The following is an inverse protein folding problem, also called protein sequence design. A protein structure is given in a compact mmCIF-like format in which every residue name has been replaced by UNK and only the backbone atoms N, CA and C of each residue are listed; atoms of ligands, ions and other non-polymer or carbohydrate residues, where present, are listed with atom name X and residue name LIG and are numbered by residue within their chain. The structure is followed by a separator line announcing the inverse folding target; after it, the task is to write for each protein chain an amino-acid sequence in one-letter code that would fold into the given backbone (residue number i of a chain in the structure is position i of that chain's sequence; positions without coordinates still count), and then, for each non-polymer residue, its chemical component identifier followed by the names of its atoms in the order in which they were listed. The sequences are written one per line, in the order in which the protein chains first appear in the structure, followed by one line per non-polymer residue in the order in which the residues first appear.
data_IF_990496855131
#
_entry.id   IF_990496855131
#
_cell.length_a   1.000
_cell.length_b   1.000
_cell.length_c   1.000
_cell.angle_alpha   90.00
_cell.angle_beta   90.00
_cell.angle_gamma   90.00
#
_symmetry.space_group_name_H-M   'P 1'
#
loop_
_entity.id
_entity.type
_entity.pdbx_description
1 polymer ?
#
# COMPACT_ATOMS: atom_id res chain seq x y z
N UNK A 1 16.72 21.62 -15.97
CA UNK A 1 16.86 20.24 -16.28
C UNK A 1 16.64 20.19 -17.42
N UNK A 2 16.68 19.61 -18.78
CA UNK A 2 16.34 18.60 -19.47
C UNK A 2 16.41 17.18 -19.00
N UNK A 3 15.22 16.49 -18.85
CA UNK A 3 15.12 14.85 -18.41
C UNK A 3 14.70 14.46 -19.64
N UNK A 4 16.45 13.58 -19.99
CA UNK A 4 16.43 12.72 -21.18
C UNK A 4 15.05 11.74 -20.93
N UNK A 5 14.49 11.51 -21.71
CA UNK A 5 13.22 10.42 -21.59
C UNK A 5 13.97 8.90 -21.92
N UNK A 6 14.15 8.67 -20.64
CA UNK A 6 14.96 6.88 -20.48
C UNK A 6 13.50 5.79 -20.62
N UNK A 7 14.04 5.33 -21.22
CA UNK A 7 13.45 3.93 -21.45
C UNK A 7 13.21 2.94 -20.29
N UNK A 8 11.81 3.28 -20.15
CA UNK A 8 11.28 2.97 -18.65
C UNK A 8 11.19 1.46 -18.00
N UNK A 9 11.70 0.69 -19.41
CA UNK A 9 11.62 -1.16 -18.71
C UNK A 9 13.18 -1.36 -18.65
N UNK A 10 14.06 -0.13 -18.82
CA UNK A 10 15.39 -0.80 -18.46
C UNK A 10 15.94 -0.28 -17.57
N UNK A 11 16.40 -1.16 -16.59
CA UNK A 11 17.12 -0.61 -15.53
C UNK A 11 18.41 0.31 -15.64
N UNK A 12 18.57 1.15 -14.55
CA UNK A 12 19.80 1.92 -14.64
C UNK A 12 20.75 1.29 -14.17
N UNK A 13 22.07 1.73 -14.72
CA UNK A 13 23.49 0.95 -13.85
C UNK A 13 23.64 0.98 -12.17
N UNK A 14 22.82 1.15 -11.50
CA UNK A 14 22.83 1.20 -10.05
C UNK A 14 21.72 0.55 -9.28
N UNK A 15 20.75 0.60 -10.59
CA UNK A 15 19.59 -0.44 -9.82
C UNK A 15 19.47 -1.76 -10.04
N UNK A 16 19.34 -2.60 -9.32
CA UNK A 16 19.61 -3.97 -8.88
C UNK A 16 18.57 -4.77 -9.62
N UNK A 17 19.30 -6.47 -10.60
CA UNK A 17 18.21 -7.07 -11.70
C UNK A 17 18.48 -8.40 -10.45
N UNK A 18 17.15 -8.59 -10.07
CA UNK A 18 16.82 -10.06 -9.46
C UNK A 18 16.78 -11.44 -10.04
N UNK A 19 16.93 -11.12 -11.69
CA UNK A 19 16.96 -12.03 -12.39
C UNK A 19 15.50 -13.09 -11.86
N UNK A 20 14.49 -12.18 -11.66
CA UNK A 20 12.84 -12.71 -11.48
C UNK A 20 12.37 -12.81 -12.66
N UNK A 21 11.25 -13.92 -13.04
CA UNK A 21 10.06 -14.14 -14.29
C UNK A 21 9.06 -13.42 -13.61
N UNK A 22 9.09 -13.21 -12.47
CA UNK A 22 7.16 -12.55 -12.12
C UNK A 22 7.25 -11.60 -12.97
N UNK A 23 7.75 -10.81 -13.10
CA UNK A 23 7.39 -9.83 -14.08
C UNK A 23 6.72 -10.33 -15.28
N UNK A 24 7.69 -11.15 -16.33
CA UNK A 24 7.10 -11.50 -17.43
C UNK A 24 5.74 -12.17 -17.23
N UNK A 25 5.36 -13.04 -15.98
CA UNK A 25 4.28 -13.77 -16.03
C UNK A 25 3.18 -13.08 -15.45
N UNK A 26 3.35 -11.79 -14.76
CA UNK A 26 2.62 -10.81 -14.48
C UNK A 26 1.70 -9.96 -15.70
N UNK A 27 2.73 -9.91 -16.52
CA UNK A 27 2.37 -9.30 -18.03
C UNK A 27 1.36 -9.67 -18.77
N UNK A 28 2.25 -11.32 -19.22
CA UNK A 28 1.54 -12.37 -19.75
C UNK A 28 0.19 -12.49 -19.41
N UNK A 29 -0.32 -12.80 -17.80
CA UNK A 29 -1.46 -13.18 -17.17
C UNK A 29 -2.24 -11.81 -17.28
N UNK A 30 -1.59 -10.61 -17.33
CA UNK A 30 -2.77 -9.30 -17.15
C UNK A 30 -3.06 -8.97 -18.41
N UNK A 31 -2.17 -9.22 -19.79
CA UNK A 31 -2.92 -9.25 -21.06
C UNK A 31 -3.96 -10.15 -21.27
N UNK A 32 -3.99 -11.57 -21.25
CA UNK A 32 -4.83 -12.62 -21.25
C UNK A 32 -6.09 -12.32 -20.39
N UNK A 33 -6.34 -11.52 -19.45
CA UNK A 33 -7.16 -11.31 -18.83
C UNK A 33 -8.75 -10.74 -19.36
N UNK A 34 -9.62 -11.08 -19.70
CA UNK A 34 -10.57 -10.00 -20.27
C UNK A 34 -11.77 -10.08 -19.73
N UNK A 35 -12.16 -9.16 -18.71
CA UNK A 35 -12.99 -9.14 -17.25
C UNK A 35 -14.59 -9.34 -17.79
N UNK A 36 -14.89 -9.32 -19.01
CA UNK A 36 -16.46 -8.89 -20.41
C UNK A 36 -16.70 -10.49 -20.44
N UNK A 37 -15.66 -11.36 -20.32
CA UNK A 37 -15.68 -12.97 -20.88
C UNK A 37 -16.69 -13.54 -19.64
N UNK A 38 -15.97 -13.35 -18.50
CA UNK A 38 -17.11 -13.89 -17.25
C UNK A 38 -18.49 -14.14 -17.45
N UNK A 39 -19.13 -14.96 -16.76
CA UNK A 39 -20.86 -15.32 -16.50
C UNK A 39 -20.40 -15.28 -14.63
N UNK A 40 -21.97 -14.81 -15.08
CA UNK A 40 -22.42 -15.46 -13.44
C UNK A 40 -22.23 -16.65 -13.16
N UNK A 41 -22.11 -17.79 -14.02
CA UNK A 41 -21.93 -19.38 -13.60
C UNK A 41 -20.38 -19.25 -13.05
N UNK A 42 -19.50 -18.53 -13.39
CA UNK A 42 -18.25 -18.77 -13.22
C UNK A 42 -18.25 -17.94 -11.81
N UNK A 43 -18.84 -17.04 -11.33
CA UNK A 43 -18.51 -16.45 -10.08
C UNK A 43 -19.29 -16.91 -9.60
N UNK A 44 -20.43 -17.86 -9.36
CA UNK A 44 -21.05 -19.08 -8.41
C UNK A 44 -20.34 -20.34 -8.44
N UNK A 45 -19.62 -20.66 -9.65
CA UNK A 45 -18.53 -21.41 -9.76
C UNK A 45 -17.29 -21.14 -8.56
N UNK A 46 -16.77 -19.68 -8.55
CA UNK A 46 -15.72 -19.38 -7.46
C UNK A 46 -16.46 -19.08 -6.33
N UNK A 47 -17.65 -18.60 -6.03
CA UNK A 47 -17.58 -18.39 -4.60
C UNK A 47 -18.24 -19.98 -3.77
N UNK A 48 -18.22 -20.70 -4.38
CA UNK A 48 -18.67 -22.17 -4.04
C UNK A 48 -17.19 -23.22 -4.02
N UNK A 49 -16.07 -22.38 -4.54
CA UNK A 49 -14.47 -23.61 -4.80
C UNK A 49 -14.18 -23.19 -3.20
N UNK A 50 -13.63 -24.69 -2.86
CA UNK A 50 -12.69 -25.02 -1.54
C UNK A 50 -11.64 -23.92 -1.77
N UNK A 51 -10.46 -23.66 -2.60
CA UNK A 51 -9.74 -22.79 -2.95
C UNK A 51 -10.12 -21.80 -4.31
N UNK A 52 -9.65 -20.61 -3.94
CA UNK A 52 -9.79 -19.58 -4.73
C UNK A 52 -8.52 -20.01 -5.81
N UNK A 53 -8.88 -19.85 -7.22
CA UNK A 53 -7.72 -20.39 -8.22
C UNK A 53 -7.81 -18.55 -8.63
N UNK A 54 -6.59 -18.69 -10.15
CA UNK A 54 -6.23 -17.60 -10.39
C UNK A 54 -7.97 -17.35 -11.52
N UNK A 55 -8.26 -18.33 -12.02
CA UNK A 55 -9.80 -17.79 -12.71
C UNK A 55 -10.76 -17.86 -12.06
N UNK A 56 -10.77 -17.84 -10.60
CA UNK A 56 -12.22 -17.84 -10.11
C UNK A 56 -11.95 -16.29 -9.38
N UNK A 57 -10.68 -15.80 -9.01
CA UNK A 57 -9.83 -14.05 -8.66
C UNK A 57 -10.48 -13.42 -10.14
N UNK A 58 -10.43 -14.06 -11.04
CA UNK A 58 -10.80 -13.67 -12.13
C UNK A 58 -11.97 -12.69 -12.52
N UNK A 59 -13.29 -14.36 -12.16
CA UNK A 59 -14.50 -13.95 -12.37
C UNK A 59 -15.11 -13.14 -11.01
N UNK A 60 -14.19 -13.27 -10.21
CA UNK A 60 -14.53 -12.55 -8.72
C UNK A 60 -14.52 -10.66 -9.01
N UNK A 61 -13.60 -10.72 -9.84
CA UNK A 61 -12.99 -9.15 -10.09
C UNK A 61 -13.88 -8.73 -11.26
N UNK A 62 -14.63 -9.51 -12.11
CA UNK A 62 -15.12 -9.47 -13.08
C UNK A 62 -16.81 -8.53 -12.87
N UNK A 63 -17.16 -7.81 -14.41
CA UNK A 63 -18.36 -6.98 -14.46
C UNK A 63 -19.58 -7.79 -13.20
N UNK A 64 -19.68 -9.32 -14.07
CA UNK A 64 -20.46 -10.34 -13.94
C UNK A 64 -20.82 -10.71 -12.26
N UNK A 65 -19.53 -10.49 -11.34
CA UNK A 65 -19.34 -10.36 -10.29
C UNK A 65 -20.48 -9.14 -9.55
N UNK A 66 -20.94 -8.30 -9.76
CA UNK A 66 -21.77 -6.79 -9.14
C UNK A 66 -22.63 -7.47 -8.93
N UNK A 67 -23.93 -8.06 -9.18
CA UNK A 67 -25.07 -8.76 -8.88
C UNK A 67 -24.86 -9.81 -7.67
N UNK A 68 -23.58 -9.98 -7.42
CA UNK A 68 -23.28 -11.33 -6.24
C UNK A 68 -21.93 -10.43 -5.24
N UNK A 69 -22.23 -9.21 -4.80
CA UNK A 69 -21.49 -8.21 -4.32
C UNK A 69 -21.79 -8.91 -2.38
N UNK A 70 -23.18 -9.18 -2.14
CA UNK A 70 -23.35 -9.23 -0.81
C UNK A 70 -23.06 -11.19 -0.83
N UNK A 71 -23.06 -11.76 -1.44
CA UNK A 71 -22.36 -13.37 -0.89
C UNK A 71 -20.84 -12.94 -0.87
N UNK A 72 -20.03 -12.39 -2.27
CA UNK A 72 -18.73 -12.15 -1.89
C UNK A 72 -18.41 -11.55 -0.94
N UNK A 73 -19.41 -10.80 -0.31
CA UNK A 73 -18.51 -9.85 1.18
C UNK A 73 -18.80 -10.92 2.10
N UNK A 74 -20.12 -11.51 2.41
CA UNK A 74 -20.01 -12.97 3.56
C UNK A 74 -19.16 -13.53 3.25
N UNK A 75 -19.08 -14.16 2.06
CA UNK A 75 -17.60 -15.50 2.28
C UNK A 75 -16.38 -14.45 2.73
N UNK A 76 -16.11 -13.21 2.39
CA UNK A 76 -14.64 -12.64 2.78
C UNK A 76 -14.75 -12.59 4.33
N UNK A 77 -16.02 -12.34 4.86
CA UNK A 77 -16.11 -12.22 6.49
C UNK A 77 -15.76 -13.24 7.01
N UNK A 78 -16.50 -14.72 6.65
CA UNK A 78 -16.12 -15.68 7.00
C UNK A 78 -15.01 -16.04 6.58
N UNK A 79 -14.25 -16.03 5.77
CA UNK A 79 -12.26 -15.83 5.54
C UNK A 79 -11.70 -15.41 6.50
N UNK A 80 -12.08 -13.66 7.10
CA UNK A 80 -11.56 -12.97 7.73
C UNK A 80 -11.67 -13.71 8.68
N UNK A 81 -12.92 -14.39 9.16
CA UNK A 81 -13.14 -14.45 10.89
C UNK A 81 -11.93 -15.70 10.98
N UNK A 82 -11.94 -16.43 10.34
CA UNK A 82 -11.24 -17.58 10.04
C UNK A 82 -9.59 -17.62 10.47
N UNK A 83 -9.37 -16.83 9.88
CA UNK A 83 -7.43 -16.30 9.83
C UNK A 83 -7.33 -15.04 10.91
N UNK A 84 -8.33 -14.28 11.24
CA UNK A 84 -7.89 -13.02 11.94
C UNK A 84 -8.57 -12.91 13.31
N UNK A 85 -10.08 -13.62 13.48
CA UNK A 85 -10.89 -13.79 14.55
C UNK A 85 -11.35 -12.10 14.33
N UNK A 86 -11.95 -11.85 15.60
CA UNK A 86 -12.15 -10.40 15.98
C UNK A 86 -11.48 -9.16 15.82
N UNK A 87 -10.09 -9.21 15.33
CA UNK A 87 -8.67 -8.44 15.72
C UNK A 87 -8.54 -7.55 14.53
N UNK A 88 -8.54 -6.00 14.92
CA UNK A 88 -8.26 -5.55 13.99
C UNK A 88 -7.04 -4.55 14.42
N UNK A 89 -5.94 -4.44 13.26
CA UNK A 89 -4.42 -3.93 13.81
C UNK A 89 -4.73 -2.23 13.44
N UNK A 90 -4.07 -1.50 14.38
CA UNK A 90 -4.35 -0.24 14.70
C UNK A 90 -2.60 0.45 13.83
N UNK A 91 -2.41 0.81 13.24
CA UNK A 91 -1.34 1.87 12.80
C UNK A 91 -1.16 3.33 12.41
N UNK A 92 -0.32 4.00 12.18
CA UNK A 92 -0.41 5.35 11.65
C UNK A 92 0.78 5.39 11.12
N UNK A 93 0.87 6.55 9.88
CA UNK A 93 1.75 7.40 9.05
C UNK A 93 2.35 7.99 9.99
N UNK A 94 4.06 8.51 9.70
CA UNK A 94 4.59 9.09 10.10
C UNK A 94 5.38 9.95 8.45
N UNK A 95 4.55 10.80 8.22
CA UNK A 95 5.67 11.46 6.90
C UNK A 95 6.93 12.27 7.63
N UNK A 96 8.46 12.20 7.15
CA UNK A 96 9.53 12.44 7.69
C UNK A 96 10.51 13.75 6.99
N UNK A 97 9.62 13.72 5.67
CA UNK A 97 10.49 14.48 4.55
C UNK A 97 9.40 14.50 3.28
N UNK A 98 9.18 15.47 2.53
CA UNK A 98 8.31 15.73 1.21
C UNK A 98 8.88 16.17 0.02
N UNK A 99 10.48 16.11 -0.06
CA UNK A 99 11.55 16.15 -0.99
C UNK A 99 11.24 15.00 -1.93
N UNK A 100 10.66 15.85 -3.46
CA UNK A 100 11.01 14.22 -4.43
C UNK A 100 11.25 14.51 -5.77
N UNK A 101 11.81 13.54 -6.33
CA UNK A 101 13.01 14.15 -7.61
C UNK A 101 11.90 13.60 -8.66
N UNK A 102 10.93 13.02 -8.32
CA UNK A 102 10.05 12.01 -10.04
C UNK A 102 8.88 13.47 -9.98
N UNK A 103 7.86 12.69 -11.41
CA UNK A 103 7.10 13.64 -11.75
C UNK A 103 6.38 12.72 -11.99
N UNK A 104 5.90 12.18 -10.67
CA UNK A 104 4.39 11.50 -11.13
C UNK A 104 3.21 12.28 -11.27
N UNK A 105 1.72 11.88 -11.88
CA UNK A 105 1.02 13.34 -12.47
C UNK A 105 0.01 12.90 -11.36
N UNK A 106 0.14 12.30 -10.47
CA UNK A 106 -1.20 11.92 -9.40
C UNK A 106 -0.83 12.13 -8.11
N UNK A 107 0.50 12.92 -7.86
CA UNK A 107 0.99 12.71 -6.47
C UNK A 107 1.69 14.43 -6.19
N UNK A 108 0.77 14.54 -5.27
CA UNK A 108 1.12 16.07 -4.38
C UNK A 108 2.88 16.37 -4.11
N UNK A 109 4.16 15.51 -4.60
CA UNK A 109 4.78 15.68 -3.79
C UNK A 109 5.70 15.64 -5.24
N UNK A 110 5.07 15.80 -6.18
CA UNK A 110 5.85 15.75 -7.50
C UNK A 110 6.94 16.64 -7.74
N UNK A 111 7.74 17.01 -8.02
CA UNK A 111 8.77 17.70 -8.15
C UNK A 111 8.92 19.11 -8.52
N UNK A 112 7.69 19.28 -9.34
CA UNK A 112 7.04 20.37 -10.15
C UNK A 112 6.08 21.12 -9.48
N UNK A 113 5.49 20.53 -8.39
CA UNK A 113 4.49 21.09 -7.73
C UNK A 113 4.90 22.06 -6.51
N UNK A 114 4.59 23.21 -6.62
CA UNK A 114 4.78 24.44 -5.84
C UNK A 114 4.14 24.13 -4.19
N UNK A 115 5.09 23.77 -3.74
CA UNK A 115 4.23 22.63 -2.18
C UNK A 115 5.88 23.51 -1.28
N UNK A 116 4.88 23.52 0.43
CA UNK A 116 6.15 23.57 1.28
C UNK A 116 7.06 22.88 1.53
N UNK A 117 7.71 22.52 1.39
CA UNK A 117 8.79 21.22 1.66
C UNK A 117 9.75 21.16 2.75
N UNK A 118 9.90 19.79 3.17
CA UNK A 118 10.86 20.04 4.41
C UNK A 118 10.97 18.29 5.07
N UNK A 119 12.47 18.52 5.61
CA UNK A 119 12.79 17.19 6.04
C UNK A 119 12.72 17.56 7.39
N UNK A 120 12.54 16.56 8.27
CA UNK A 120 12.46 16.63 9.75
C UNK A 120 14.21 16.12 10.80
N UNK A 121 14.65 16.72 11.34
CA UNK A 121 15.79 16.83 11.80
C UNK A 121 15.44 15.49 12.77
N UNK A 122 16.85 14.69 13.15
CA UNK A 122 16.72 14.19 14.51
C UNK A 122 15.53 14.11 15.27
N UNK A 123 15.78 15.28 15.58
CA UNK A 123 15.20 15.82 16.95
C UNK A 123 13.88 15.70 17.50
N UNK A 124 13.41 16.58 15.74
CA UNK A 124 12.31 16.90 15.06
C UNK A 124 11.17 15.26 15.32
N UNK A 125 11.83 14.41 14.23
CA UNK A 125 11.74 12.97 14.46
C UNK A 125 11.05 12.56 15.89
N UNK A 126 11.72 12.54 16.94
CA UNK A 126 11.90 11.99 18.27
C UNK A 126 10.83 12.73 18.79
N UNK A 127 10.34 13.87 18.31
CA UNK A 127 9.45 14.68 19.10
C UNK A 127 7.80 14.14 18.29
N UNK A 128 8.01 14.16 17.22
CA UNK A 128 6.73 12.94 16.52
C UNK A 128 6.41 12.16 16.85
N UNK A 129 7.53 11.24 16.97
CA UNK A 129 7.40 9.47 17.11
C UNK A 129 6.94 9.35 19.28
N UNK A 130 7.17 10.06 19.86
CA UNK A 130 6.91 10.62 21.19
C UNK A 130 5.08 11.55 21.44
N UNK A 131 4.95 11.79 20.68
CA UNK A 131 3.51 12.57 20.38
C UNK A 131 2.54 11.31 19.65
N UNK A 132 2.78 10.35 19.03
CA UNK A 132 2.35 9.59 18.32
C UNK A 132 2.06 8.14 19.42
N UNK A 133 3.17 7.90 20.21
CA UNK A 133 3.50 6.90 21.27
C UNK A 133 2.40 7.24 22.12
N UNK A 134 1.84 8.63 22.57
CA UNK A 134 1.17 8.53 23.67
C UNK A 134 -0.15 8.01 23.31
N UNK A 135 -0.73 8.01 21.78
CA UNK A 135 -1.77 7.23 21.81
C UNK A 135 -2.21 5.58 21.96
N UNK A 136 -0.95 4.99 22.24
CA UNK A 136 -0.63 3.39 22.85
C UNK A 136 -0.72 2.73 21.29
N UNK A 137 -0.37 3.39 20.23
CA UNK A 137 0.20 2.50 19.06
C UNK A 137 1.26 2.11 19.30
N UNK A 138 1.76 0.63 18.75
CA UNK A 138 2.72 0.41 19.06
C UNK A 138 3.25 0.01 17.39
N UNK A 139 2.36 0.30 16.17
CA UNK A 139 2.95 0.41 14.72
C UNK A 139 2.77 1.39 14.64
N UNK A 140 3.90 1.47 14.03
CA UNK A 140 3.97 3.25 13.05
C UNK A 140 4.89 2.52 11.53
N UNK A 141 4.34 3.45 10.32
CA UNK A 141 4.90 3.81 9.07
C UNK A 141 5.69 4.74 8.34
N UNK A 142 6.77 4.48 8.14
CA UNK A 142 7.36 5.71 8.15
C UNK A 142 7.56 6.26 6.55
N UNK A 143 7.26 7.36 6.11
CA UNK A 143 7.08 7.59 4.68
C UNK A 143 7.80 8.71 4.27
N UNK A 144 8.62 8.90 2.72
CA UNK A 144 9.43 9.98 2.61
C UNK A 144 8.93 9.77 1.35
N UNK A 145 9.10 11.54 0.83
CA UNK A 145 9.18 12.17 -0.99
C UNK A 145 10.43 10.57 -1.24
N UNK A 146 10.24 10.85 -2.75
CA UNK A 146 11.89 9.70 -3.31
C UNK A 146 12.69 10.53 -3.65
N UNK A 147 13.62 11.11 -2.82
CA UNK A 147 14.69 12.42 -2.90
C UNK A 147 15.76 11.38 -2.39
N UNK A 148 16.83 10.86 -3.00
CA UNK A 148 18.33 10.17 -2.61
C UNK A 148 19.20 11.33 -1.72
N UNK A 149 18.95 12.53 -2.15
CA UNK A 149 19.44 13.64 -1.63
C UNK A 149 19.09 14.17 -0.73
N UNK A 150 18.01 14.26 -0.21
CA UNK A 150 17.17 14.65 0.79
C UNK A 150 16.62 13.46 1.80
N UNK A 151 16.56 12.51 1.55
CA UNK A 151 15.86 11.53 2.47
C UNK A 151 16.33 9.68 1.89
N UNK A 152 18.04 10.43 2.09
CA UNK A 152 18.90 9.31 1.82
C UNK A 152 18.93 7.60 2.71
N UNK A 153 19.03 6.30 2.26
CA UNK A 153 18.98 5.51 2.82
C UNK A 153 19.56 5.71 4.39
N UNK A 154 20.43 6.08 4.80
CA UNK A 154 21.39 6.43 5.74
C UNK A 154 20.24 7.31 6.92
N UNK A 155 19.81 8.67 6.53
CA UNK A 155 19.14 9.12 6.60
C UNK A 155 17.40 8.07 7.20
N UNK A 156 16.75 7.56 6.42
CA UNK A 156 15.69 6.56 6.70
C UNK A 156 15.83 5.79 7.54
N UNK A 157 16.72 4.64 7.80
CA UNK A 157 17.51 3.86 8.46
C UNK A 157 18.16 4.48 10.02
N UNK A 158 18.75 5.69 10.21
CA UNK A 158 18.04 6.58 11.52
C UNK A 158 16.98 6.65 11.85
N UNK A 159 15.90 7.03 11.35
CA UNK A 159 14.53 7.22 11.16
C UNK A 159 13.83 5.83 12.14
N UNK A 160 14.12 4.56 11.51
CA UNK A 160 14.14 3.54 11.55
C UNK A 160 14.22 3.56 13.15
N UNK A 161 15.79 3.25 13.82
CA UNK A 161 16.67 3.18 14.89
C UNK A 161 15.68 4.29 15.83
N UNK A 162 15.21 5.53 15.86
CA UNK A 162 14.81 6.01 16.69
C UNK A 162 13.47 5.63 16.86
N UNK A 163 12.41 5.07 15.68
CA UNK A 163 11.47 4.78 15.63
C UNK A 163 11.03 3.38 16.90
N UNK A 164 12.25 2.75 16.31
CA UNK A 164 11.91 1.64 17.25
C UNK A 164 11.76 1.75 19.30
N UNK A 165 12.47 3.11 19.22
CA UNK A 165 12.78 2.93 20.66
C UNK A 165 11.32 3.22 21.32
N UNK A 166 10.23 3.79 20.49
CA UNK A 166 9.13 3.76 21.12
C UNK A 166 8.01 2.54 20.03
N UNK A 167 8.03 2.27 19.58
CA UNK A 167 7.47 1.19 18.57
C UNK A 167 7.78 0.01 18.41
N UNK A 168 6.96 -1.04 18.46
CA UNK A 168 7.20 -2.46 18.33
C UNK A 168 7.41 -2.95 17.18
N UNK A 169 6.79 -2.43 15.83
CA UNK A 169 6.47 -2.75 14.39
C UNK A 169 6.39 -1.47 13.83
N UNK A 170 7.87 -1.49 13.00
CA UNK A 170 7.81 -0.07 12.17
C UNK A 170 8.02 -0.33 10.50
N UNK A 171 7.09 0.38 9.81
CA UNK A 171 6.90 -0.01 8.42
C UNK A 171 7.69 0.88 7.63
N UNK A 172 8.00 0.69 6.71
CA UNK A 172 8.49 2.05 5.90
C UNK A 172 7.35 1.78 4.41
N UNK A 173 7.38 3.22 4.03
CA UNK A 173 6.73 3.26 2.78
C UNK A 173 7.45 4.19 1.67
N UNK A 174 8.69 3.82 1.15
CA UNK A 174 9.84 4.61 0.63
C UNK A 174 9.88 4.36 -0.73
N UNK A 175 10.80 5.17 -1.75
CA UNK A 175 11.58 4.72 -3.02
C UNK A 175 12.02 3.35 -2.88
N UNK A 176 12.18 2.12 -4.23
CA UNK A 176 12.41 1.04 -4.57
C UNK A 176 14.05 1.47 -4.29
N UNK A 177 14.42 -0.24 -3.42
CA UNK A 177 15.79 -0.21 -3.01
C UNK A 177 16.78 -1.00 -3.44
N UNK A 178 17.59 -1.32 -3.32
CA UNK A 178 18.78 -2.67 -3.61
C UNK A 178 18.42 -3.42 -2.30
N UNK A 179 18.59 -4.58 -2.24
CA UNK A 179 18.60 -5.63 -1.25
C UNK A 179 19.67 -5.22 -0.63
N UNK A 180 20.78 -4.47 -0.32
CA UNK A 180 21.82 -4.16 0.61
C UNK A 180 21.01 -3.24 0.92
N UNK A 181 20.25 -1.94 0.75
CA UNK A 181 20.25 -0.84 1.34
C UNK A 181 18.71 -1.24 1.80
N UNK A 182 18.28 -2.32 1.44
CA UNK A 182 16.93 -3.14 2.30
C UNK A 182 17.53 -3.71 3.85
N UNK A 183 18.52 -4.34 3.34
CA UNK A 183 19.23 -5.07 4.66
C UNK A 183 19.77 -4.62 5.91
N UNK A 184 20.59 -2.84 5.29
CA UNK A 184 20.32 -1.13 6.23
C UNK A 184 19.09 -1.09 6.99
N UNK A 185 17.76 -0.91 6.36
CA UNK A 185 17.08 -0.49 6.96
C UNK A 185 16.35 -1.13 7.82
N UNK A 186 16.46 -2.83 7.39
CA UNK A 186 16.17 -4.13 8.20
C UNK A 186 16.71 -3.95 9.96
N UNK A 187 18.23 -3.74 9.87
CA UNK A 187 19.16 -4.09 10.40
C UNK A 187 18.73 -2.70 11.71
N UNK A 188 18.24 -1.81 10.78
CA UNK A 188 18.05 -0.22 11.59
C UNK A 188 16.88 -0.50 12.25
N UNK A 189 15.63 -1.54 12.17
CA UNK A 189 14.54 -1.70 12.77
C UNK A 189 13.23 -1.83 11.97
N UNK A 190 13.15 -1.72 10.58
CA UNK A 190 12.44 -1.92 9.97
C UNK A 190 12.36 -3.36 9.77
N UNK A 191 10.55 -3.74 9.95
CA UNK A 191 9.95 -4.92 9.85
C UNK A 191 9.72 -5.03 8.10
N UNK A 192 9.04 -4.48 7.19
CA UNK A 192 8.42 -4.84 6.77
C UNK A 192 8.37 -3.48 5.71
N UNK A 193 8.24 -3.33 4.36
CA UNK A 193 7.99 -2.30 3.42
C UNK A 193 6.89 -2.63 2.51
N UNK A 194 6.34 -1.56 2.23
CA UNK A 194 5.28 -0.90 1.20
C UNK A 194 6.14 -0.46 -0.04
N UNK A 195 5.60 -0.68 -1.14
CA UNK A 195 5.88 -0.13 -2.56
C UNK A 195 4.96 -0.35 -3.43
N UNK A 196 4.45 0.32 -3.59
CA UNK A 196 2.84 0.40 -4.51
C UNK A 196 3.05 0.56 -6.39
N UNK A 197 3.01 -0.47 -6.75
CA UNK A 197 3.20 -0.73 -8.20
C UNK A 197 2.87 0.65 -9.22
N UNK A 198 1.56 0.98 -8.67
CA UNK A 198 0.68 1.93 -9.32
C UNK A 198 -0.32 1.54 -10.16
N UNK A 199 0.58 1.47 -11.66
CA UNK A 199 -0.28 0.45 -12.13
C UNK A 199 0.75 -0.33 -13.21
N UNK A 200 -0.19 -1.77 -13.00
CA UNK A 200 0.92 -3.02 -13.92
C UNK A 200 0.67 -2.70 -15.65
N UNK A 201 0.13 -1.95 -16.12
CA UNK A 201 0.24 -1.46 -17.57
C UNK A 201 1.65 -0.90 -17.77
N UNK A 202 2.27 -1.34 -18.51
CA UNK A 202 3.67 -0.57 -18.77
C UNK A 202 3.47 0.57 -19.60
N UNK A 203 2.49 0.41 -20.41
CA UNK A 203 2.30 2.17 -21.43
C UNK A 203 1.61 2.92 -20.73
N UNK A 204 0.50 2.37 -19.50
CA UNK A 204 0.26 4.03 -18.82
C UNK A 204 1.21 3.91 -17.59
N UNK A 205 2.01 3.40 -16.73
CA UNK A 205 3.20 3.56 -16.26
C UNK A 205 4.09 4.61 -16.96
N UNK A 206 4.60 4.24 -18.22
CA UNK A 206 5.29 5.56 -18.79
C UNK A 206 4.32 6.99 -18.98
N UNK A 207 3.32 6.95 -19.09
CA UNK A 207 2.59 8.24 -19.35
C UNK A 207 1.99 9.14 -18.05
N UNK A 208 2.31 8.55 -17.08
CA UNK A 208 1.83 8.69 -14.92
C UNK A 208 3.49 9.40 -14.68
N UNK A 209 4.52 8.21 -14.99
CA UNK A 209 5.68 8.79 -14.43
C UNK A 209 6.70 9.28 -15.54
N UNK A 210 6.97 10.93 -15.85
CA UNK A 210 7.28 11.50 -16.60
C UNK A 210 9.07 11.61 -16.67
N UNK A 211 9.62 11.66 -15.07
CA UNK A 211 11.01 11.57 -14.77
C UNK A 211 10.73 10.82 -13.83
N UNK A 212 12.46 10.90 -13.47
CA UNK A 212 12.75 10.52 -12.01
C UNK A 212 13.18 8.90 -12.18
N UNK A 213 13.42 8.45 -11.24
CA UNK A 213 13.92 7.24 -10.72
C UNK A 213 12.49 6.45 -10.91
N UNK A 214 11.44 6.67 -10.02
CA UNK A 214 10.03 5.76 -10.27
C UNK A 214 9.79 5.42 -11.65
N UNK A 215 10.01 6.19 -12.27
CA UNK A 215 9.84 5.85 -13.91
C UNK A 215 10.26 4.61 -14.29
N UNK A 216 11.28 3.90 -13.97
CA UNK A 216 11.94 2.60 -14.06
C UNK A 216 11.14 1.89 -13.70
N UNK A 217 9.76 0.62 -14.48
CA UNK A 217 8.66 0.11 -14.02
C UNK A 217 9.22 -1.22 -13.67
N UNK A 218 10.45 -2.00 -13.99
CA UNK A 218 11.27 -3.47 -13.47
C UNK A 218 11.34 -3.05 -12.22
N UNK A 219 11.98 -2.01 -11.91
CA UNK A 219 12.82 -1.98 -10.90
C UNK A 219 11.74 -1.85 -9.46
N UNK A 220 11.29 -1.11 -9.80
CA UNK A 220 9.55 -0.72 -8.80
C UNK A 220 8.95 -2.03 -8.86
N UNK A 221 8.29 -2.73 -9.67
CA UNK A 221 7.98 -3.92 -9.86
C UNK A 221 8.51 -4.94 -8.87
N UNK A 222 9.99 -5.54 -8.24
CA UNK A 222 10.99 -6.50 -8.11
C UNK A 222 11.20 -5.73 -6.73
N UNK A 223 10.72 -4.74 -6.51
CA UNK A 223 11.34 -3.84 -4.84
C UNK A 223 10.97 -5.45 -3.95
N UNK A 224 9.53 -5.64 -3.63
CA UNK A 224 9.16 -6.69 -3.06
C UNK A 224 10.17 -7.81 -2.67
N UNK A 225 10.87 -8.10 -3.85
CA UNK A 225 11.70 -9.20 -3.69
C UNK A 225 13.02 -9.01 -3.28
N UNK A 226 13.67 -7.66 -3.99
CA UNK A 226 14.99 -7.11 -2.80
C UNK A 226 14.56 -7.09 -1.77
N UNK A 227 13.68 -6.49 -1.01
CA UNK A 227 13.38 -6.08 -0.02
C UNK A 227 13.31 -7.73 0.93
N UNK A 228 12.88 -8.60 0.46
CA UNK A 228 12.95 -9.68 1.44
C UNK A 228 14.43 -10.28 0.85
N UNK A 229 14.82 -10.13 -0.14
CA UNK A 229 16.30 -9.96 0.05
C UNK A 229 17.16 -10.11 0.83
N UNK A 230 16.89 -8.46 1.35
CA UNK A 230 17.56 -7.68 2.22
C UNK A 230 16.47 -8.12 4.16
N UNK A 231 16.05 -9.15 4.22
CA UNK A 231 15.55 -9.53 5.21
C UNK A 231 14.48 -9.07 5.55
N UNK A 232 13.67 -7.94 5.14
CA UNK A 232 12.28 -7.94 5.66
C UNK A 232 11.43 -9.10 5.61
N UNK A 233 10.85 -8.60 6.76
CA UNK A 233 9.69 -9.59 7.61
C UNK A 233 8.29 -9.86 6.19
N UNK A 234 7.96 -8.72 6.29
CA UNK A 234 6.72 -8.32 5.46
C UNK A 234 6.93 -7.52 4.06
N UNK A 235 5.71 -7.56 3.31
CA UNK A 235 5.50 -6.98 1.83
C UNK A 235 4.62 -6.47 1.56
N UNK A 236 4.18 -5.39 1.54
CA UNK A 236 2.62 -4.69 0.62
C UNK A 236 3.06 -4.38 -0.53
N UNK A 237 1.60 -4.49 -1.47
CA UNK A 237 1.51 -4.89 -2.55
C UNK A 237 -0.24 -3.69 -2.84
N UNK A 238 -0.25 -2.71 -4.01
CA UNK A 238 -0.83 -1.89 -4.30
C UNK A 238 -1.15 -1.33 -5.31
N UNK A 239 -1.71 -1.09 -6.22
CA UNK A 239 -2.04 -0.53 -7.43
C UNK A 239 -3.12 0.53 -6.72
N UNK A 240 -2.99 1.84 -7.80
CA UNK A 240 -3.73 3.29 -7.07
C UNK A 240 -4.59 2.99 -8.61
N UNK A 241 -5.90 2.46 -7.72
CA UNK A 241 -7.08 2.11 -8.45
C UNK A 241 -7.74 3.26 -9.25
N UNK A 242 -8.19 3.28 -10.14
CA UNK A 242 -8.21 4.70 -11.35
C UNK A 242 -7.33 4.82 -11.81
N UNK A 243 -6.38 4.69 -12.11
CA UNK A 243 -5.07 5.20 -12.76
C UNK A 243 -5.26 4.40 -14.11
N UNK A 244 -5.69 3.31 -14.36
CA UNK A 244 -5.96 2.14 -15.62
C UNK A 244 -7.15 1.18 -14.96
N UNK A 245 -7.58 0.11 -15.95
CA UNK A 245 -8.55 -0.51 -15.61
C UNK A 245 -8.38 -1.27 -13.95
N UNK A 246 -9.71 -0.72 -13.24
CA UNK A 246 -9.44 -1.37 -12.26
C UNK A 246 -8.73 -2.42 -11.25
N UNK A 247 -10.31 -3.44 -12.78
CA UNK A 247 -10.10 -4.80 -12.58
C UNK A 247 -8.89 -5.76 -12.95
N UNK A 248 -8.11 -5.14 -14.43
CA UNK A 248 -6.65 -5.78 -14.40
C UNK A 248 -5.62 -5.21 -13.66
N UNK A 249 -5.97 -4.19 -12.92
CA UNK A 249 -4.18 -3.79 -11.91
C UNK A 249 -5.02 -4.14 -10.32
N UNK A 250 -6.28 -4.95 -10.07
CA UNK A 250 -5.94 -5.57 -9.06
C UNK A 250 -6.10 -6.92 -9.01
N UNK A 251 -6.20 -7.63 -10.38
CA UNK A 251 -5.85 -9.02 -10.99
C UNK A 251 -4.17 -8.79 -10.61
N UNK A 252 -3.60 -8.19 -11.39
CA UNK A 252 -2.03 -8.27 -11.51
C UNK A 252 -1.65 -8.18 -10.08
N UNK A 253 -1.83 -6.80 -9.33
CA UNK A 253 -1.91 -6.40 -8.01
C UNK A 253 -1.73 -8.21 -6.69
N UNK A 254 -2.91 -9.30 -6.92
CA UNK A 254 -3.42 -10.57 -6.17
C UNK A 254 -2.31 -11.48 -6.82
N UNK A 255 -1.89 -11.32 -8.18
CA UNK A 255 -0.87 -12.32 -8.67
C UNK A 255 0.41 -12.43 -9.05
N UNK A 256 0.58 -10.80 -8.12
CA UNK A 256 2.15 -10.49 -7.95
C UNK A 256 2.57 -10.92 -6.22
N UNK A 257 1.58 -10.83 -5.61
CA UNK A 257 1.53 -11.13 -4.33
C UNK A 257 1.56 -12.39 -3.81
N UNK A 258 0.79 -13.20 -4.56
CA UNK A 258 0.90 -14.82 -4.57
C UNK A 258 2.25 -15.24 -5.44
N UNK A 259 2.52 -14.64 -6.33
CA UNK A 259 3.64 -15.16 -6.82
C UNK A 259 4.80 -15.46 -6.28
N UNK A 260 5.03 -13.82 -5.50
CA UNK A 260 6.09 -13.34 -4.34
C UNK A 260 5.95 -14.49 -3.07
N UNK A 261 4.91 -14.87 -2.84
CA UNK A 261 4.68 -15.66 -1.76
C UNK A 261 5.20 -16.79 -1.99
N UNK A 262 4.29 -17.87 -3.26
CA UNK A 262 5.17 -18.93 -3.85
C UNK A 262 6.86 -19.01 -3.63
N UNK A 263 7.22 -17.93 -4.29
CA UNK A 263 8.67 -17.56 -3.86
C UNK A 263 9.46 -17.66 -2.64
N UNK A 264 8.71 -16.98 -1.68
CA UNK A 264 9.16 -16.55 -0.36
C UNK A 264 8.01 -16.48 0.46
N UNK A 265 7.77 -17.99 0.92
CA UNK A 265 6.79 -19.10 1.43
C UNK A 265 6.96 -17.90 3.45
N UNK A 266 7.94 -17.65 4.08
CA UNK A 266 8.01 -17.18 4.90
C UNK A 266 7.77 -15.38 4.84
N UNK A 267 7.07 -14.85 4.06
CA UNK A 267 6.94 -13.65 3.77
C UNK A 267 5.61 -13.38 4.31
N UNK A 268 5.62 -12.10 5.13
CA UNK A 268 4.13 -11.61 5.72
C UNK A 268 3.68 -11.08 4.18
N UNK A 269 2.49 -11.16 3.69
CA UNK A 269 1.70 -10.35 2.56
C UNK A 269 0.93 -9.27 3.11
N UNK A 270 0.93 -8.41 2.35
CA UNK A 270 0.10 -7.43 2.79
C UNK A 270 -0.77 -6.66 1.08
N UNK A 271 -1.82 -5.85 1.58
CA UNK A 271 -2.56 -5.20 0.32
C UNK A 271 -3.16 -4.50 0.85
N UNK A 272 -2.85 -2.93 0.05
CA UNK A 272 -3.39 -1.92 0.18
C UNK A 272 -4.31 -1.86 -1.05
N UNK A 273 -5.44 -0.72 -0.59
CA UNK A 273 -6.43 -0.63 -2.31
C UNK A 273 -6.74 0.80 -2.51
N UNK A 274 -6.15 1.79 -2.56
CA UNK A 274 -5.57 2.89 -2.40
C UNK A 274 -6.56 3.13 -3.15
N UNK A 275 -7.40 4.38 -3.83
CA UNK A 275 -8.27 4.94 -5.23
C UNK A 275 -7.68 6.42 -5.12
N UNK A 276 -7.52 6.73 -6.52
CA UNK A 276 -6.99 7.94 -6.73
C UNK A 276 -7.76 9.28 -6.02
N UNK A 277 -6.90 10.16 -5.46
CA UNK A 277 -7.74 11.04 -4.78
C UNK A 277 -7.33 12.39 -5.62
N UNK A 278 -7.95 13.32 -5.59
CA UNK A 278 -7.42 14.65 -6.19
C UNK A 278 -6.18 14.97 -4.85
N UNK A 279 -5.33 16.27 -5.41
CA UNK A 279 -4.24 16.25 -4.49
C UNK A 279 -3.90 17.76 -5.20
N UNK A 280 -3.24 18.51 -4.39
CA UNK A 280 -2.87 20.11 -4.48
C UNK A 280 -2.29 20.42 -5.91
N UNK A 281 -3.10 21.43 -6.35
CA UNK A 281 -2.51 21.81 -7.78
C UNK A 281 -3.14 20.43 -8.70
N UNK A 282 -4.35 19.69 -8.52
CA UNK A 282 -4.47 18.93 -9.86
C UNK A 282 -6.10 18.12 -8.95
N UNK A 283 -7.16 19.02 -9.40
CA UNK A 283 -8.34 18.64 -8.99
C UNK A 283 -8.73 18.01 -10.11
N UNK A 284 -8.01 17.60 -11.13
CA UNK A 284 -8.58 16.99 -12.20
C UNK A 284 -8.87 15.25 -12.07
N UNK A 285 -7.89 15.23 -11.20
CA UNK A 285 -7.61 13.47 -10.99
C UNK A 285 -9.16 13.12 -10.22
N UNK A 286 -10.05 12.70 -10.85
CA UNK A 286 -11.07 11.83 -10.29
C UNK A 286 -11.29 10.55 -10.41
N UNK A 287 -11.51 9.97 -9.59
CA UNK A 287 -11.32 8.43 -9.50
C UNK A 287 -12.95 7.97 -9.88
N UNK A 288 -13.75 8.22 -11.04
CA UNK A 288 -14.76 8.37 -11.07
C UNK A 288 -15.18 6.75 -11.73
N UNK A 289 -14.43 6.00 -11.75
CA UNK A 289 -14.03 5.20 -12.46
C UNK A 289 -14.39 3.77 -11.27
N UNK A 290 -13.98 4.08 -10.16
CA UNK A 290 -13.40 3.49 -8.90
C UNK A 290 -14.77 3.92 -8.01
N UNK A 291 -15.46 3.40 -7.67
CA UNK A 291 -16.67 3.87 -6.73
C UNK A 291 -16.44 2.69 -5.09
N UNK A 292 -17.49 3.24 -3.99
CA UNK A 292 -17.71 2.66 -2.75
C UNK A 292 -17.39 0.98 -3.39
N UNK A 293 -18.58 0.54 -4.43
CA UNK A 293 -18.66 -0.89 -4.40
C UNK A 293 -17.73 -1.47 -5.49
N UNK A 294 -17.29 -0.84 -6.02
CA UNK A 294 -15.97 -1.70 -6.93
C UNK A 294 -15.05 -1.96 -5.87
N UNK A 295 -14.73 -0.74 -5.20
CA UNK A 295 -13.27 -0.85 -4.11
C UNK A 295 -13.69 -2.27 -3.04
N UNK A 296 -14.41 -2.24 -2.54
CA UNK A 296 -15.25 -3.27 -1.59
C UNK A 296 -15.48 -4.34 -2.24
N UNK A 297 -15.72 -4.85 -3.87
CA UNK A 297 -15.68 -6.11 -4.56
C UNK A 297 -14.13 -6.41 -4.64
N UNK A 298 -12.72 -5.91 -5.06
CA UNK A 298 -11.61 -5.68 -4.66
C UNK A 298 -10.69 -6.05 -3.59
N UNK A 299 -11.37 -5.69 -2.35
CA UNK A 299 -11.20 -5.78 -1.05
C UNK A 299 -11.73 -7.55 -0.82
N UNK A 300 -12.84 -7.83 -0.81
CA UNK A 300 -13.08 -8.81 -0.85
C UNK A 300 -12.37 -9.91 -1.92
N UNK A 301 -12.66 -10.12 -3.19
CA UNK A 301 -11.87 -10.83 -3.94
C UNK A 301 -10.04 -10.60 -3.07
N UNK A 302 -9.66 -10.05 -2.93
CA UNK A 302 -8.44 -10.45 -2.49
C UNK A 302 -8.41 -11.36 -1.63
N UNK A 303 -9.18 -11.17 0.15
CA UNK A 303 -9.59 -11.64 1.28
C UNK A 303 -10.00 -13.07 1.13
N UNK A 304 -10.44 -13.30 -0.24
CA UNK A 304 -11.01 -14.73 -0.77
C UNK A 304 -10.23 -15.35 -1.02
N UNK A 305 -9.22 -14.90 -2.28
CA UNK A 305 -8.22 -15.54 -2.95
C UNK A 305 -6.59 -15.77 -2.21
N UNK A 306 -6.08 -14.43 -0.98
CA UNK A 306 -5.42 -14.52 -0.13
C UNK A 306 -5.64 -13.92 1.30
N UNK A 307 -6.38 -15.62 1.96
CA UNK A 307 -7.23 -15.50 3.04
C UNK A 307 -6.21 -15.02 3.83
N UNK A 308 -5.00 -15.14 4.27
CA UNK A 308 -3.90 -15.08 5.47
C UNK A 308 -3.73 -13.71 5.29
N UNK A 309 -3.42 -13.24 4.09
CA UNK A 309 -3.20 -11.77 3.95
C UNK A 309 -3.37 -10.67 4.88
N UNK A 310 -2.61 -10.01 5.22
CA UNK A 310 -3.45 -8.25 5.92
C UNK A 310 -3.92 -7.61 4.71
N UNK A 311 -5.22 -7.00 5.25
CA UNK A 311 -5.80 -6.02 4.36
C UNK A 311 -5.99 -4.49 5.08
N UNK A 312 -5.22 -3.48 4.51
CA UNK A 312 -5.42 -2.60 5.07
C UNK A 312 -6.53 -1.71 4.52
N UNK A 313 -6.94 -0.74 4.88
CA UNK A 313 -8.10 0.49 4.81
C UNK A 313 -7.67 1.70 5.28
N UNK A 314 -6.65 2.46 4.23
CA UNK A 314 -6.67 4.15 4.78
C UNK A 314 -7.85 4.86 5.11
N UNK A 315 -7.59 6.39 5.78
CA UNK A 315 -7.71 7.49 5.51
C UNK A 315 -8.31 8.03 3.85
N UNK A 316 -7.66 7.80 3.46
CA UNK A 316 -8.05 8.12 1.89
C UNK A 316 -9.76 7.83 1.57
N UNK A 317 -10.26 6.96 2.62
CA UNK A 317 -11.95 6.48 2.32
C UNK A 317 -12.52 6.59 3.54
N UNK A 318 -13.75 7.55 3.28
CA UNK A 318 -14.60 8.12 4.37
C UNK A 318 -14.56 7.22 5.63
N UNK A 319 -15.20 7.82 6.53
CA UNK A 319 -15.60 6.73 8.00
C UNK A 319 -16.62 6.01 7.74
N UNK A 320 -17.40 6.09 7.49
CA UNK A 320 -18.55 5.09 7.23
C UNK A 320 -18.12 4.10 6.22
N UNK A 321 -17.24 4.00 5.29
CA UNK A 321 -16.86 2.89 4.48
C UNK A 321 -15.54 2.24 5.05
N UNK A 322 -14.90 2.69 5.64
CA UNK A 322 -13.87 2.56 6.82
C UNK A 322 -14.53 1.47 7.84
N UNK A 323 -15.60 2.22 8.77
CA UNK A 323 -16.60 0.92 9.57
C UNK A 323 -17.03 -0.33 9.20
N UNK A 324 -17.05 0.25 7.89
CA UNK A 324 -18.01 -1.14 7.55
C UNK A 324 -17.00 -2.42 6.35
N UNK A 325 -15.35 -1.58 6.26
CA UNK A 325 -14.45 -2.67 5.45
C UNK A 325 -13.99 -3.31 6.73
N UNK A 326 -13.66 -3.15 7.63
CA UNK A 326 -13.57 -3.69 8.65
C UNK A 326 -14.15 -4.91 9.01
N UNK A 327 -15.24 -4.63 9.04
CA UNK A 327 -16.76 -5.77 9.73
C UNK A 327 -16.23 -6.75 8.71
N UNK A 328 -15.78 -6.49 7.66
CA UNK A 328 -16.10 -7.74 6.38
C UNK A 328 -14.63 -8.31 5.92
N UNK A 329 -13.73 -7.47 5.72
CA UNK A 329 -12.79 -8.43 4.97
C UNK A 329 -11.41 -7.48 5.48
N UNK A 330 -11.62 -6.05 5.80
CA UNK A 330 -10.46 -5.35 6.08
C UNK A 330 -9.41 -6.07 7.64
N UNK A 331 -8.54 -6.29 7.85
CA UNK A 331 -8.33 -6.40 9.49
C UNK A 331 -7.31 -5.61 9.99
N UNK A 332 -6.58 -4.18 9.30
CA UNK A 332 -5.73 -3.88 9.46
C UNK A 332 -6.06 -1.83 9.05
N UNK A 333 -6.51 -1.31 10.55
CA UNK A 333 -6.91 0.45 9.36
C UNK A 333 -5.70 1.68 10.17
N UNK A 334 -5.62 2.65 9.40
CA UNK A 334 -4.97 4.03 10.17
C UNK A 334 -5.27 4.67 11.05
N UNK A 335 -5.11 4.99 11.94
CA UNK A 335 -6.07 5.91 12.82
C UNK A 335 -4.81 7.56 13.42
N UNK A 336 -5.48 8.49 13.43
CA UNK A 336 -5.40 9.59 14.14
C UNK A 336 -3.89 10.14 13.02
N UNK A 337 -4.44 9.94 12.10
CA UNK A 337 -3.74 9.86 10.62
C UNK A 337 -3.52 11.86 10.72
N UNK A 338 -2.05 12.09 10.18
CA UNK A 338 -1.26 13.51 9.47
C UNK A 338 -0.69 13.06 8.70
N UNK A 339 -0.86 13.32 7.64
CA UNK A 339 -0.08 13.17 6.06
C UNK A 339 1.03 14.40 5.77
N UNK A 340 1.12 15.96 6.60
CA UNK A 340 1.89 16.83 6.52
C UNK A 340 3.05 16.15 7.43
N UNK A 341 4.20 17.20 7.09
CA UNK A 341 5.42 16.87 7.76
C UNK A 341 5.27 17.82 9.11
N UNK A 342 5.90 17.18 9.58
CA UNK A 342 5.94 17.69 11.66
C UNK A 342 4.42 18.06 12.02
N UNK A 343 3.74 17.14 11.70
CA UNK A 343 2.17 17.91 12.05
C UNK A 343 1.62 16.80 13.37
N UNK A 344 2.07 15.91 14.09
CA UNK A 344 1.86 15.27 15.26
C UNK A 344 2.01 16.30 16.11
N UNK A 345 3.19 16.89 15.99
CA UNK A 345 4.25 18.03 16.92
C UNK A 345 3.19 19.26 17.11
N UNK A 346 4.15 20.21 17.33
CA UNK A 346 3.49 21.75 17.44
C UNK A 346 3.27 22.14 16.35
N UNK A 347 3.67 22.09 15.23
CA UNK A 347 3.81 22.68 14.27
C UNK A 347 4.03 22.29 12.67
N UNK A 348 3.08 22.69 11.71
CA UNK A 348 3.10 21.63 10.61
C UNK A 348 3.82 22.69 9.29
N UNK A 349 5.19 21.87 9.22
CA UNK A 349 6.36 22.21 8.77
C UNK A 349 6.16 22.11 6.77
N UNK A 350 5.48 21.12 6.40
CA UNK A 350 5.86 20.88 5.18
C UNK A 350 3.97 20.41 4.53
N UNK A 351 3.99 20.23 3.30
CA UNK A 351 2.30 19.99 2.78
C UNK A 351 2.21 18.57 2.48
N UNK A 352 1.26 18.17 2.76
CA UNK A 352 0.62 16.71 2.52
C UNK A 352 0.92 16.31 1.14
N UNK A 353 0.97 15.03 0.91
CA UNK A 353 0.71 14.42 -0.28
C UNK A 353 -0.99 14.24 -1.28
N UNK A 354 -1.87 14.27 -0.57
CA UNK A 354 -3.27 14.27 -0.59
C UNK A 354 -3.75 14.08 0.55
N UNK A 355 -5.53 14.49 0.29
CA UNK A 355 -6.35 14.80 1.15
C UNK A 355 -6.95 13.52 1.64
N UNK A 356 -6.82 13.53 3.04
CA UNK A 356 -7.73 12.46 3.58
C UNK A 356 -9.16 13.05 3.98
N UNK A 357 -9.73 11.87 3.75
CA UNK A 357 -11.38 11.68 3.94
C UNK A 357 -11.87 11.44 5.76
N UNK A 358 -10.96 11.22 6.40
CA UNK A 358 -11.38 10.20 7.75
C UNK A 358 -10.16 11.08 8.68
N UNK A 359 -10.55 11.85 9.85
CA UNK A 359 -9.22 12.75 10.26
C UNK A 359 -9.77 12.38 11.74
N UNK A 360 -10.40 10.88 12.00
CA UNK A 360 -10.21 10.26 13.44
C UNK A 360 -9.44 10.22 14.37
N UNK A 361 -9.32 10.70 15.38
CA UNK A 361 -8.23 10.26 16.57
C UNK A 361 -8.20 8.34 16.55
N UNK A 362 -7.04 8.19 17.32
CA UNK A 362 -6.52 6.80 17.68
C UNK A 362 -8.33 6.37 18.45
N UNK A 363 -8.49 6.83 19.64
CA UNK A 363 -9.89 6.65 20.59
C UNK A 363 -10.53 6.16 20.02
N UNK A 364 -11.26 7.56 18.94
CA UNK A 364 -12.47 7.61 18.08
C UNK A 364 -12.40 6.34 17.25
N UNK A 365 -11.20 5.78 16.86
CA UNK A 365 -11.21 4.49 15.53
C UNK A 365 -11.37 3.06 16.53
N UNK A 366 -10.86 3.17 18.34
CA UNK A 366 -10.69 1.97 18.70
C UNK A 366 -11.93 2.40 19.17
N UNK A 367 -13.08 2.80 19.59
CA UNK A 367 -14.54 3.07 19.58
C UNK A 367 -15.58 2.71 19.14
N UNK A 368 -15.25 2.77 17.46
CA UNK A 368 -15.96 2.22 16.45
C UNK A 368 -15.46 0.89 16.69
N UNK A 369 -14.36 0.13 16.57
CA UNK A 369 -13.98 -0.96 16.93
C UNK A 369 -14.83 -2.04 17.50
N UNK A 370 -14.68 -1.29 18.84
CA UNK A 370 -15.45 -2.09 20.01
C UNK A 370 -16.59 -1.80 19.42
N UNK A 371 -17.42 -0.67 19.42
CA UNK A 371 -18.83 -0.65 18.66
C UNK A 371 -19.64 -1.48 17.87
N UNK A 372 -18.49 -1.81 16.85
CA UNK A 372 -18.84 -3.27 15.89
C UNK A 372 -17.97 -4.46 16.34
N UNK A 373 -18.05 -4.46 17.67
CA UNK A 373 -18.32 -6.25 18.11
C UNK A 373 -17.01 -6.98 18.07
N UNK A 374 -15.56 -6.14 17.71
CA UNK A 374 -14.24 -6.37 17.47
C UNK A 374 -13.18 -5.80 18.23
N UNK A 375 -12.04 -6.23 18.13
CA UNK A 375 -11.31 -6.01 19.04
C UNK A 375 -10.14 -5.30 18.72
N UNK A 376 -9.44 -4.29 19.32
CA UNK A 376 -8.55 -3.07 18.90
C UNK A 376 -7.23 -3.75 18.65
N UNK A 377 -6.63 -3.97 18.05
CA UNK A 377 -4.78 -4.31 18.41
C UNK A 377 -4.00 -3.72 17.88
N UNK A 378 -2.99 -3.07 18.98
CA UNK A 378 -1.87 -1.98 19.14
C UNK A 378 -1.10 -2.26 18.26
N UNK A 379 -0.56 -4.18 18.27
CA UNK A 379 0.13 -4.51 17.80
C UNK A 379 0.09 -5.92 17.12
N UNK A 380 0.87 -6.18 15.81
CA UNK A 380 0.58 -7.62 16.18
C UNK A 380 2.08 -8.54 16.63
N UNK A 381 1.66 -9.74 16.27
CA UNK A 381 2.57 -10.66 17.08
C UNK A 381 4.11 -10.38 16.65
N UNK A 382 4.82 -10.71 17.82
CA UNK A 382 6.29 -10.17 17.76
C UNK A 382 6.50 -11.38 18.08
N UNK A 383 7.70 -11.91 16.89
CA UNK A 383 8.73 -12.99 17.35
C UNK A 383 9.71 -12.43 18.52
N UNK A 384 9.80 -12.90 19.39
CA UNK A 384 11.00 -12.51 20.35
C UNK A 384 11.84 -13.62 19.92
#
# INVERSE_FOLDING_TARGET
MKFTRTDHMQLLPHMQDVGSDIMDEILKERASYKPEIYSEADVKAALNAKHCSLENLKALLSPAAAPFLEQIAQLAQAKTRANFGSNITLFTPLYIANYCDNLCVYCGFNAKNNIKRAKLSDEEITRELREISKSGLEEILILTGESETNSSVAYIANACTLAKKFFKVVGVEIYPLNSEDYALLHKSGADYVTVFQETYNPTKYEKIHLGGNKRIFPYRLNAQERALLGGMRGVGFAALLGIDDFRLDAFATALHASLVQKKYPHAEIAFSCPRLRPIINNDRINPRDVGERELLQVICAYRIFMPTASITISTREKAKFRDNAVKIAANKISAGVKVSIGAHGEEKKGDEQFEISDSRSVDEIKEMIKANGLEPLMSEYVYV
#
